data_IF_853783393801
#
_entry.id   IF_853783393801
#
_cell.length_a   1.000
_cell.length_b   1.000
_cell.length_c   1.000
_cell.angle_alpha   90.00
_cell.angle_beta   90.00
_cell.angle_gamma   90.00
#
_symmetry.space_group_name_H-M   'P 1'
#
loop_
_entity.id
_entity.type
_entity.pdbx_description
1 polymer ?
#
# COMPACT_ATOMS: atom_id res chain seq x y z
N UNK A 1 -11.84 17.12 -3.10
CA UNK A 1 -11.21 15.74 -2.44
C UNK A 1 -11.90 14.39 -2.34
N UNK A 2 -11.27 13.20 -3.03
CA UNK A 2 -12.19 12.21 -3.65
C UNK A 2 -12.92 11.59 -3.10
N UNK A 3 -13.84 11.35 -2.76
CA UNK A 3 -15.40 10.77 -1.54
C UNK A 3 -14.61 9.37 -1.29
N UNK A 4 -13.68 8.78 -2.01
CA UNK A 4 -13.53 7.18 -1.92
C UNK A 4 -11.58 7.00 -1.03
N UNK A 5 -10.82 8.45 -0.90
CA UNK A 5 -9.83 8.97 0.07
C UNK A 5 -10.78 8.77 1.29
N UNK A 6 -12.07 9.01 1.28
CA UNK A 6 -12.06 9.12 2.74
C UNK A 6 -12.26 8.44 3.53
N UNK A 7 -12.78 7.04 2.31
CA UNK A 7 -13.16 6.24 2.82
C UNK A 7 -11.96 4.73 4.12
N UNK A 8 -10.49 5.51 3.21
CA UNK A 8 -9.20 4.68 3.71
C UNK A 8 -8.52 5.33 5.42
N UNK A 9 -9.01 3.94 6.06
CA UNK A 9 -7.91 4.19 7.40
C UNK A 9 -6.39 4.82 7.43
N UNK A 10 -6.23 5.77 7.34
CA UNK A 10 -4.49 6.68 7.19
C UNK A 10 -4.06 6.22 8.08
N UNK A 11 -4.41 5.63 9.02
CA UNK A 11 -3.79 5.27 10.75
C UNK A 11 -3.88 3.78 10.88
N UNK A 12 -3.72 2.83 10.00
CA UNK A 12 -3.51 1.25 10.44
C UNK A 12 -3.21 1.27 11.98
N UNK A 13 -3.26 0.73 12.99
CA UNK A 13 -3.05 -0.12 14.38
C UNK A 13 -2.34 -0.90 13.91
N UNK A 14 -3.09 -2.15 13.09
CA UNK A 14 -1.94 -3.18 12.67
C UNK A 14 -1.89 -4.14 11.42
N UNK A 15 -0.74 -4.86 10.96
CA UNK A 15 -0.51 -5.38 9.63
C UNK A 15 -2.36 -5.83 8.86
N UNK A 16 -3.36 -6.60 9.56
CA UNK A 16 -4.35 -6.89 8.60
C UNK A 16 -4.91 -5.30 8.04
N UNK A 17 -5.07 -4.51 9.11
CA UNK A 17 -5.70 -3.23 8.60
C UNK A 17 -5.13 -2.42 7.55
N UNK A 18 -4.08 -2.44 7.60
CA UNK A 18 -2.60 -1.90 6.78
C UNK A 18 -3.26 -2.67 5.67
N UNK A 19 -2.63 -4.07 5.38
CA UNK A 19 -2.89 -4.92 4.41
C UNK A 19 -4.53 -4.72 3.23
N UNK A 20 -5.70 -4.59 4.21
CA UNK A 20 -6.72 -4.24 3.35
C UNK A 20 -6.92 -3.12 3.15
N UNK A 21 -6.86 -1.80 3.82
CA UNK A 21 -6.28 -0.33 3.66
C UNK A 21 -5.28 -0.17 1.76
N UNK A 22 -4.34 -0.90 2.05
CA UNK A 22 -3.71 -1.23 0.74
C UNK A 22 -4.48 -1.90 -0.83
N UNK A 23 -5.10 -3.01 -0.13
CA UNK A 23 -5.88 -3.50 -0.96
C UNK A 23 -6.85 -2.99 -1.54
N UNK A 24 -7.58 -2.12 -0.91
CA UNK A 24 -8.81 -1.04 -1.59
C UNK A 24 -8.18 -0.22 -2.20
N UNK A 25 -7.12 0.64 -1.61
CA UNK A 25 -6.33 1.32 -2.48
C UNK A 25 -6.14 1.13 -4.03
N UNK A 26 -6.16 -0.20 -4.00
CA UNK A 26 -5.41 -0.78 -5.34
C UNK A 26 -6.54 -1.14 -6.37
N UNK A 27 -7.67 -1.47 -5.00
CA UNK A 27 -8.92 -1.35 -6.26
C UNK A 27 -9.98 -0.50 -6.57
N UNK A 28 -9.61 0.85 -5.93
CA UNK A 28 -10.03 1.83 -6.42
C UNK A 28 -9.31 2.18 -7.73
N UNK A 29 -7.89 2.22 -7.83
CA UNK A 29 -7.23 2.43 -8.72
C UNK A 29 -8.06 1.50 -10.42
N UNK A 30 -7.57 0.21 -9.77
CA UNK A 30 -8.23 -0.62 -10.99
C UNK A 30 -9.79 -0.65 -11.39
N UNK A 31 -10.42 0.03 -10.89
CA UNK A 31 -11.60 0.55 -10.88
C UNK A 31 -11.58 2.04 -11.39
N UNK A 32 -10.38 2.77 -11.44
CA UNK A 32 -10.67 3.88 -12.11
C UNK A 32 -11.03 5.64 -11.27
N UNK A 33 -11.70 4.78 -10.34
CA UNK A 33 -12.09 5.89 -9.29
C UNK A 33 -10.64 6.71 -8.43
N UNK A 34 -9.96 6.29 -8.52
CA UNK A 34 -8.52 7.20 -8.05
C UNK A 34 -7.52 6.89 -9.08
N UNK A 35 -6.69 8.05 -9.93
CA UNK A 35 -5.15 7.89 -10.19
C UNK A 35 -4.22 7.20 -9.85
N UNK A 36 -3.39 7.12 -11.14
CA UNK A 36 -2.21 6.77 -10.52
C UNK A 36 -1.32 7.21 -9.52
N UNK A 37 -1.34 8.67 -9.64
CA UNK A 37 -0.65 9.51 -9.18
C UNK A 37 -1.24 9.76 -7.39
N UNK A 38 -2.32 9.32 -7.29
CA UNK A 38 -3.16 9.56 -6.11
C UNK A 38 -2.86 7.74 -5.54
N UNK A 39 -2.83 7.02 -5.91
CA UNK A 39 -2.43 5.17 -5.25
C UNK A 39 -0.82 5.83 -4.75
N UNK A 40 -0.47 5.89 -5.90
CA UNK A 40 1.50 6.64 -5.59
C UNK A 40 1.51 6.89 -3.77
N UNK A 41 1.14 8.35 -3.95
CA UNK A 41 0.61 8.89 -2.45
C UNK A 41 0.04 8.20 -1.74
N UNK A 42 -0.76 7.27 -1.60
CA UNK A 42 -1.46 6.81 -1.00
C UNK A 42 -0.04 5.73 -0.13
N UNK A 43 -0.17 4.71 -0.76
CA UNK A 43 0.81 3.41 -0.60
C UNK A 43 2.55 4.24 -0.20
N UNK A 44 2.70 5.18 -0.58
CA UNK A 44 4.25 6.38 -0.13
C UNK A 44 3.80 6.44 1.22
N UNK A 45 2.53 6.77 1.77
CA UNK A 45 2.49 7.14 3.28
C UNK A 45 2.46 5.92 3.73
N UNK A 46 1.74 4.97 3.61
CA UNK A 46 1.89 3.81 4.43
C UNK A 46 2.95 3.09 4.23
N UNK A 47 4.00 3.15 3.41
CA UNK A 47 5.53 2.70 3.22
C UNK A 47 6.11 3.74 4.69
N UNK A 48 6.32 5.35 4.20
CA UNK A 48 6.95 6.14 4.81
C UNK A 48 6.50 6.30 6.43
N UNK A 49 5.55 5.95 6.76
CA UNK A 49 4.57 5.98 8.32
C UNK A 49 4.26 4.68 9.09
N UNK A 50 4.32 3.65 7.94
CA UNK A 50 3.77 2.20 8.63
C UNK A 50 4.95 1.35 8.26
N UNK A 51 6.05 1.42 7.52
CA UNK A 51 6.76 0.25 6.76
C UNK A 51 6.98 -0.66 8.13
N UNK A 52 7.24 0.00 9.51
CA UNK A 52 7.54 -1.66 10.47
C UNK A 52 6.15 -2.56 10.50
N UNK A 53 5.15 -2.11 9.66
CA UNK A 53 4.07 -3.31 9.67
C UNK A 53 3.79 -3.96 7.99
N UNK A 54 4.05 -2.93 7.01
CA UNK A 54 4.29 -3.39 5.53
C UNK A 54 5.33 -3.94 5.78
N UNK A 55 6.43 -3.84 5.86
CA UNK A 55 7.94 -4.96 5.91
C UNK A 55 8.25 -5.40 6.98
N UNK A 56 9.24 -6.45 6.87
CA UNK A 56 9.51 -7.43 7.35
C UNK A 56 10.90 -7.13 7.25
N UNK A 57 11.86 -7.69 8.31
CA UNK A 57 13.16 -7.99 8.35
C UNK A 57 13.73 -8.22 6.96
N UNK A 58 14.83 -7.45 6.05
CA UNK A 58 15.50 -7.51 5.25
C UNK A 58 14.39 -6.82 3.81
N UNK A 59 13.90 -5.75 4.73
CA UNK A 59 12.90 -5.41 3.61
C UNK A 59 11.73 -5.50 2.54
N UNK A 60 11.59 -6.84 3.24
CA UNK A 60 10.64 -7.76 2.76
C UNK A 60 9.12 -7.55 2.97
N UNK A 61 8.12 -7.13 2.07
CA UNK A 61 7.22 -7.31 2.55
C UNK A 61 6.62 -8.25 3.49
N UNK A 62 5.76 -8.21 4.55
CA UNK A 62 5.42 -8.84 5.36
C UNK A 62 4.51 -10.25 5.06
N UNK A 63 4.49 -11.38 5.34
CA UNK A 63 4.17 -12.52 4.79
C UNK A 63 2.20 -12.33 5.16
N UNK A 64 2.08 -12.32 5.93
CA UNK A 64 0.64 -11.70 5.81
C UNK A 64 -0.44 -10.40 5.32
N UNK A 65 0.42 -9.83 4.87
CA UNK A 65 0.01 -8.58 3.62
C UNK A 65 0.33 -8.93 2.41
N UNK A 66 1.42 -9.67 2.48
CA UNK A 66 1.40 -10.64 1.04
C UNK A 66 0.51 -11.63 0.83
N UNK A 67 -0.18 -12.27 1.78
CA UNK A 67 -1.50 -12.87 1.86
C UNK A 67 -2.56 -12.62 1.32
N UNK A 68 -2.72 -11.24 2.11
CA UNK A 68 -3.96 -10.59 1.74
C UNK A 68 -4.39 -10.04 0.67
N UNK A 69 -3.05 -9.72 0.06
CA UNK A 69 -3.12 -8.52 -1.45
C UNK A 69 -3.49 -9.82 -2.53
N UNK A 70 -2.72 -10.97 -2.37
CA UNK A 70 -2.02 -11.44 -3.71
C UNK A 70 -1.31 -11.17 -4.28
N UNK A 71 -0.53 -11.95 -5.16
CA UNK A 71 0.64 -11.93 -6.25
C UNK A 71 0.11 -10.17 -7.29
N UNK A 72 -1.18 -10.05 -7.66
CA UNK A 72 -1.60 -9.39 -8.64
C UNK A 72 -1.77 -7.94 -7.80
N UNK A 73 -2.01 -8.08 -6.84
CA UNK A 73 -2.00 -6.43 -5.58
C UNK A 73 -0.48 -6.41 -5.74
N UNK A 74 -0.11 -7.12 -4.95
CA UNK A 74 1.33 -7.02 -4.70
C UNK A 74 2.30 -6.05 -6.18
N UNK A 75 2.20 -6.38 -7.11
CA UNK A 75 2.83 -6.54 -8.25
C UNK A 75 2.22 -4.78 -8.49
N UNK A 76 0.69 -4.37 -8.76
CA UNK A 76 0.91 -3.12 -8.86
C UNK A 76 1.01 -2.23 -7.38
N UNK A 77 1.15 -2.50 -6.44
CA UNK A 77 1.87 -1.80 -4.70
C UNK A 77 3.07 -1.61 -5.28
N UNK A 78 3.83 -2.83 -6.04
CA UNK A 78 5.60 -2.31 -6.06
C UNK A 78 5.91 -1.32 -7.53
N UNK A 79 4.77 -1.61 -8.81
CA UNK A 79 4.91 -0.89 -9.62
C UNK A 79 4.67 0.61 -9.09
N UNK A 80 4.10 1.33 -8.44
CA UNK A 80 3.83 2.70 -7.72
C UNK A 80 4.72 2.53 -6.65
N UNK A 81 5.23 1.67 -5.62
CA UNK A 81 6.84 2.52 -5.19
C UNK A 81 7.93 2.79 -5.44
N UNK A 82 8.03 1.98 -7.06
CA UNK A 82 9.10 2.14 -7.56
C UNK A 82 10.80 1.91 -6.99
N UNK A 83 11.96 1.92 -7.58
CA UNK A 83 12.82 1.30 -7.28
C UNK A 83 13.93 2.39 -6.25
N UNK A 84 13.43 3.22 -6.42
CA UNK A 84 14.07 4.62 -5.23
C UNK A 84 13.94 4.35 -3.95
N UNK A 85 12.96 3.56 -3.56
CA UNK A 85 12.70 3.58 -2.12
C UNK A 85 13.13 2.07 -1.15
N UNK A 86 13.87 1.43 -2.33
CA UNK A 86 14.64 0.11 -1.78
C UNK A 86 15.91 0.33 -1.32
N UNK A 87 16.52 1.58 -1.32
CA UNK A 87 17.76 1.84 -1.32
C UNK A 87 17.85 2.88 -0.40
N UNK A 88 17.22 3.07 0.81
CA UNK A 88 17.71 4.15 2.01
C UNK A 88 17.49 3.29 3.40
N UNK A 89 18.75 3.48 3.70
CA UNK A 89 19.49 3.40 5.00
C UNK A 89 19.72 1.39 5.36
#
# INVERSE_FOLDING_TARGET
>A
MNEHLQQLQLHPKHKTILANEIKKSIDFYRDNSICKDELSHIIKHYADHYGYLLFQQDYEVNTRIKYILGNRRLKIMFEVLEPQQLYFY
#
